data_IF_414750511493
#
_entry.id   IF_414750511493
#
_cell.length_a   1.000
_cell.length_b   1.000
_cell.length_c   1.000
_cell.angle_alpha   90.00
_cell.angle_beta   90.00
_cell.angle_gamma   90.00
#
_symmetry.space_group_name_H-M   'P 1'
#
loop_
_entity.id
_entity.type
_entity.pdbx_description
1 polymer ?
#
# COMPACT_ATOMS: atom_id res chain seq x y z
N UNK A 1 -16.35 -6.82 -6.84
CA UNK A 1 -15.51 -5.75 -6.56
C UNK A 1 -15.19 -5.15 -7.95
N UNK A 2 -15.30 -3.94 -7.87
CA UNK A 2 -15.31 -2.89 -9.27
C UNK A 2 -14.26 -2.27 -9.05
N UNK A 3 -13.49 -2.86 -10.06
CA UNK A 3 -11.76 -2.49 -10.09
C UNK A 3 -12.29 -0.83 -10.65
N UNK A 4 -13.15 -0.53 -11.31
CA UNK A 4 -12.96 0.77 -11.61
C UNK A 4 -13.27 1.83 -10.99
N UNK A 5 -13.58 1.58 -9.42
CA UNK A 5 -13.90 2.56 -8.51
C UNK A 5 -12.61 2.48 -7.48
N UNK A 6 -11.88 1.73 -7.99
CA UNK A 6 -10.70 1.47 -6.55
C UNK A 6 -9.63 2.75 -6.65
N UNK A 7 -9.40 3.43 -5.39
CA UNK A 7 -8.53 4.20 -5.39
C UNK A 7 -7.58 4.19 -4.59
N UNK A 8 -5.99 4.55 -4.42
CA UNK A 8 -5.65 3.81 -3.58
C UNK A 8 -4.57 5.40 -3.56
N UNK A 9 -4.15 5.46 -2.08
CA UNK A 9 -2.88 6.51 -1.67
C UNK A 9 -1.64 5.58 -0.58
N UNK A 10 -0.81 6.23 -1.15
CA UNK A 10 0.79 6.24 -0.03
C UNK A 10 1.17 7.17 0.51
N UNK A 11 0.57 7.64 1.86
CA UNK A 11 0.66 8.86 2.37
C UNK A 11 -0.29 9.66 1.91
N UNK A 12 0.09 10.85 1.28
CA UNK A 12 -0.97 11.93 0.68
C UNK A 12 -0.92 11.58 -0.71
N UNK A 13 0.21 10.76 -1.69
CA UNK A 13 0.12 10.83 -2.92
C UNK A 13 -0.83 9.78 -3.56
N UNK A 14 -1.61 10.17 -4.38
CA UNK A 14 -3.23 9.30 -5.07
C UNK A 14 -1.90 8.27 -6.16
N UNK A 15 -1.99 7.10 -6.11
CA UNK A 15 -1.16 6.21 -7.09
C UNK A 15 -2.20 5.61 -8.01
N UNK A 16 -3.44 5.48 -7.80
CA UNK A 16 -4.32 4.77 -8.18
C UNK A 16 -5.78 5.54 -8.35
N UNK A 17 -6.19 6.00 -9.21
CA UNK A 17 -7.81 6.44 -9.46
C UNK A 17 -8.48 5.88 -10.70
N UNK A 18 -10.10 5.57 -10.69
CA UNK A 18 -10.56 4.64 -11.12
C UNK A 18 -9.69 3.71 -11.57
N UNK A 19 -9.26 2.74 -10.72
CA UNK A 19 -8.51 1.61 -10.94
C UNK A 19 -7.69 1.93 -12.35
N UNK A 20 -6.83 2.39 -12.54
CA UNK A 20 -5.76 2.94 -12.93
C UNK A 20 -4.69 3.55 -12.74
N UNK A 21 -3.60 3.39 -12.77
CA UNK A 21 -2.18 4.15 -12.11
C UNK A 21 -2.48 5.94 -12.42
N UNK A 22 -2.08 6.57 -11.50
CA UNK A 22 -1.86 7.94 -11.67
C UNK A 22 -0.48 8.17 -12.60
N UNK A 23 -0.19 8.43 -13.49
CA UNK A 23 0.83 9.07 -14.25
C UNK A 23 1.93 10.32 -13.57
N UNK A 24 3.21 10.19 -13.26
CA UNK A 24 3.93 11.16 -12.83
C UNK A 24 4.27 10.97 -11.53
N UNK A 25 3.29 10.57 -10.44
CA UNK A 25 3.41 10.40 -8.81
C UNK A 25 4.77 9.35 -8.67
N UNK A 26 5.14 8.49 -9.67
CA UNK A 26 6.48 7.44 -8.94
C UNK A 26 6.80 7.80 -7.78
N UNK A 27 7.73 8.75 -8.15
CA UNK A 27 8.90 9.47 -7.54
C UNK A 27 8.61 9.89 -5.88
N UNK A 28 7.05 10.98 -5.80
CA UNK A 28 6.97 11.26 -4.96
C UNK A 28 6.01 9.72 -4.05
N UNK A 29 5.53 8.99 -4.81
CA UNK A 29 5.09 7.77 -3.70
C UNK A 29 5.91 7.01 -3.54
N UNK A 30 7.22 6.86 -4.27
CA UNK A 30 8.39 6.42 -3.65
C UNK A 30 9.10 6.77 -2.42
N UNK A 31 9.43 8.50 -2.01
CA UNK A 31 9.17 9.09 -0.94
C UNK A 31 8.28 8.67 -0.25
N UNK A 32 7.30 8.82 -0.28
CA UNK A 32 5.95 8.22 0.89
C UNK A 32 6.51 7.04 1.77
N UNK A 33 6.97 6.05 1.00
CA UNK A 33 7.24 4.99 1.73
C UNK A 33 8.64 4.43 2.09
N UNK A 34 9.40 5.76 2.18
CA UNK A 34 10.78 5.60 2.37
C UNK A 34 10.35 6.13 3.83
N UNK A 35 8.95 7.01 4.28
CA UNK A 35 8.86 7.17 5.68
C UNK A 35 9.04 6.11 6.68
N UNK A 36 9.59 6.28 8.31
CA UNK A 36 9.40 5.08 8.72
C UNK A 36 8.25 4.92 9.61
N UNK A 37 7.07 5.36 8.77
CA UNK A 37 6.03 4.72 9.26
C UNK A 37 5.50 4.97 7.66
N UNK A 38 4.49 4.06 6.99
CA UNK A 38 3.75 4.19 5.60
C UNK A 38 2.46 4.05 6.06
N UNK A 39 1.58 4.89 5.82
CA UNK A 39 -0.16 5.36 5.63
C UNK A 39 0.03 4.58 3.84
N UNK A 40 -0.96 3.56 3.98
CA UNK A 40 -1.23 2.97 2.68
C UNK A 40 -3.48 3.22 3.23
N UNK A 41 -3.79 4.45 1.99
CA UNK A 41 -5.38 4.18 1.57
C UNK A 41 -5.66 3.10 1.15
N UNK A 42 -6.82 2.83 0.96
CA UNK A 42 -7.91 1.97 -0.28
C UNK A 42 -9.10 2.37 -0.13
N UNK A 43 -9.97 3.37 -0.67
CA UNK A 43 -11.19 3.16 -1.14
C UNK A 43 -11.75 1.96 -2.23
N UNK A 44 -12.52 1.10 -1.86
CA UNK A 44 -13.29 0.77 -2.78
C UNK A 44 -14.32 1.08 -3.70
N UNK A 45 -14.54 2.37 -3.13
CA UNK A 45 -15.90 3.03 -3.53
C UNK A 45 -17.43 2.21 -3.67
N UNK A 46 -17.27 1.15 -2.42
CA UNK A 46 -18.29 0.05 -2.38
C UNK A 46 -19.46 0.80 -1.02
N UNK A 47 -18.88 2.16 -0.04
CA UNK A 47 -20.05 2.72 0.33
C UNK A 47 -19.33 3.76 1.52
N UNK A 48 -20.03 3.59 3.08
CA UNK A 48 -19.40 3.77 4.12
C UNK A 48 -18.84 3.12 5.39
N UNK A 49 -18.60 1.86 4.88
CA UNK A 49 -18.01 0.69 5.65
C UNK A 49 -16.33 1.59 5.55
N UNK A 50 -15.47 0.65 6.46
CA UNK A 50 -14.05 1.03 6.58
C UNK A 50 -13.37 0.11 7.92
N UNK A 51 -12.24 -0.06 7.61
CA UNK A 51 -11.59 -0.70 8.14
C UNK A 51 -9.96 -0.57 8.76
N UNK A 52 -9.22 -0.78 9.31
CA UNK A 52 -7.82 -0.16 9.83
C UNK A 52 -7.00 -1.53 9.72
N UNK A 53 -6.00 -1.45 9.66
CA UNK A 53 -5.07 -2.79 9.63
C UNK A 53 -4.02 -2.40 9.57
N UNK A 54 -2.78 -3.08 11.19
CA UNK A 54 -1.74 -2.50 11.34
C UNK A 54 -0.50 -3.87 10.60
N UNK A 55 0.61 -3.07 9.98
CA UNK A 55 1.50 -4.42 9.74
C UNK A 55 2.76 -3.56 9.44
N UNK A 56 3.79 -4.84 8.91
CA UNK A 56 5.37 -3.92 8.65
C UNK A 56 5.46 -4.38 7.57
N UNK A 57 6.58 -4.27 6.67
CA UNK A 57 7.56 -4.87 5.97
C UNK A 57 8.06 -5.90 6.17
N UNK A 58 8.41 -6.58 4.97
CA UNK A 58 8.73 -8.11 4.96
C UNK A 58 10.19 -7.96 4.33
N UNK A 59 11.34 -7.61 5.48
CA UNK A 59 12.67 -6.91 5.35
C UNK A 59 13.18 -8.69 5.26
N UNK A 60 14.37 -8.88 4.96
CA UNK A 60 15.73 -9.97 4.88
C UNK A 60 15.50 -10.51 6.05
N UNK A 61 15.96 -9.63 6.98
CA UNK A 61 16.04 -10.00 8.38
C UNK A 61 14.94 -10.87 8.85
N UNK A 62 13.32 -10.59 8.35
CA UNK A 62 12.62 -11.29 8.72
C UNK A 62 13.12 -13.13 7.97
N UNK A 63 13.05 -13.17 7.13
CA UNK A 63 13.30 -14.12 6.36
C UNK A 63 14.54 -14.84 7.02
N UNK A 64 15.40 -13.99 7.25
CA UNK A 64 17.00 -14.87 7.83
C UNK A 64 16.03 -15.98 9.22
N UNK A 65 15.81 -14.63 10.28
CA UNK A 65 15.22 -15.20 11.44
C UNK A 65 14.30 -16.32 11.39
N UNK A 66 13.51 -16.67 10.38
CA UNK A 66 12.06 -17.55 10.20
C UNK A 66 12.39 -18.22 9.16
N UNK A 67 13.64 -18.23 7.96
CA UNK A 67 13.77 -19.25 6.92
C UNK A 67 14.51 -20.43 7.60
N UNK A 68 15.11 -20.50 8.19
CA UNK A 68 15.87 -21.70 9.14
C UNK A 68 15.02 -22.84 9.37
N UNK A 69 13.36 -22.94 9.39
CA UNK A 69 12.82 -23.92 9.02
C UNK A 69 12.47 -24.90 8.03
N UNK A 70 14.19 -25.36 8.24
CA UNK A 70 14.23 -27.02 7.63
C UNK A 70 13.48 -27.05 6.35
N UNK A 71 13.99 -26.99 5.40
CA UNK A 71 13.95 -27.75 3.93
C UNK A 71 14.35 -29.37 4.01
#
# INVERSE_FOLDING_TARGET
MDEQRVAVWFGDVQVVHGGVGVAGVFDRAAQALRQPEVLLRVDLGLGPGRARVWTCDLGEEYVRINGSYIT
#
